data_IF_019217449264
#
_entry.id   IF_019217449264
#
_cell.length_a   1.000
_cell.length_b   1.000
_cell.length_c   1.000
_cell.angle_alpha   90.00
_cell.angle_beta   90.00
_cell.angle_gamma   90.00
#
_symmetry.space_group_name_H-M   'P 1'
#
loop_
_entity.id
_entity.type
_entity.pdbx_description
1 polymer ?
#
# COMPACT_ATOMS: atom_id res chain seq x y z
N UNK A 1 8.12 -11.30 3.30
CA UNK A 1 9.20 -10.12 3.63
C UNK A 1 8.53 -8.78 3.10
N UNK A 2 9.10 -7.78 3.83
CA UNK A 2 8.54 -6.70 3.32
C UNK A 2 9.15 -6.57 2.41
N UNK A 3 8.38 -5.44 1.28
CA UNK A 3 9.40 -4.84 0.28
C UNK A 3 10.49 -3.88 0.75
N UNK A 4 11.40 -3.67 -0.09
CA UNK A 4 12.66 -3.00 0.50
C UNK A 4 12.25 -1.50 -0.08
N UNK A 5 11.43 -1.37 -0.58
CA UNK A 5 11.21 0.37 -0.95
C UNK A 5 10.06 0.84 0.57
N UNK A 6 9.36 -0.30 1.10
CA UNK A 6 8.30 0.47 2.39
C UNK A 6 9.16 0.28 3.47
N UNK A 7 10.22 -0.71 4.04
CA UNK A 7 11.35 -0.60 4.69
C UNK A 7 12.03 0.55 4.42
N UNK A 8 12.97 0.78 3.24
CA UNK A 8 13.07 2.03 3.46
C UNK A 8 12.63 3.62 4.07
N UNK A 9 11.65 3.49 3.14
CA UNK A 9 10.59 4.34 3.30
C UNK A 9 9.78 4.87 5.15
N UNK A 10 10.28 3.42 5.69
CA UNK A 10 9.19 3.79 6.74
C UNK A 10 10.73 4.19 8.11
N UNK A 11 11.94 3.17 7.65
CA UNK A 11 13.00 3.65 8.26
C UNK A 11 13.32 5.28 8.14
N UNK A 12 13.78 6.19 6.69
CA UNK A 12 13.28 7.18 6.75
C UNK A 12 12.34 8.43 7.36
N UNK A 13 11.22 8.19 7.39
CA UNK A 13 10.23 8.37 8.10
C UNK A 13 10.31 8.59 9.61
N UNK A 14 10.60 7.30 10.27
CA UNK A 14 10.97 7.23 11.94
C UNK A 14 12.22 8.11 12.21
N UNK A 15 13.22 8.05 11.50
CA UNK A 15 14.44 8.67 11.86
C UNK A 15 14.10 10.15 11.90
N UNK A 16 13.40 10.63 10.71
CA UNK A 16 12.64 12.12 10.78
C UNK A 16 11.99 12.02 12.03
N UNK A 17 11.24 11.06 13.10
CA UNK A 17 10.62 11.33 14.04
C UNK A 17 8.98 10.96 13.80
N UNK A 18 8.32 10.72 12.45
CA UNK A 18 7.49 10.54 12.23
C UNK A 18 7.01 9.00 12.73
N UNK A 19 5.90 8.57 13.51
CA UNK A 19 4.64 7.83 13.75
C UNK A 19 4.50 6.76 12.27
N UNK A 20 4.81 5.65 12.22
CA UNK A 20 4.80 5.27 11.02
C UNK A 20 4.53 3.63 11.40
N UNK A 21 3.28 3.01 11.19
CA UNK A 21 2.51 1.70 11.10
C UNK A 21 2.35 1.10 9.51
N UNK A 22 2.12 -0.36 9.46
CA UNK A 22 2.06 -0.72 8.05
C UNK A 22 0.86 -1.95 8.12
N UNK A 23 0.19 -1.92 7.30
CA UNK A 23 -0.91 -2.84 6.86
C UNK A 23 -0.73 -3.38 5.63
N UNK A 24 -0.29 -4.35 5.90
CA UNK A 24 0.22 -5.42 4.81
C UNK A 24 -0.39 -6.79 4.02
N UNK A 25 -1.14 -6.68 3.18
CA UNK A 25 -2.32 -7.43 2.26
C UNK A 25 -1.64 -9.22 2.15
N UNK A 26 -0.28 -8.79 2.14
CA UNK A 26 0.38 -10.70 1.49
C UNK A 26 0.13 -11.68 2.12
N UNK A 27 -0.70 -11.43 3.63
CA UNK A 27 -0.57 -12.71 4.49
C UNK A 27 -2.44 -13.04 4.63
N UNK A 28 -2.73 -12.13 3.72
CA UNK A 28 -4.35 -12.69 3.24
C UNK A 28 -4.78 -13.11 2.56
N UNK A 29 -5.82 -14.32 2.46
CA UNK A 29 -6.03 -15.28 1.47
C UNK A 29 -6.85 -14.37 0.67
N UNK A 30 -5.74 -14.37 -0.67
CA UNK A 30 -6.20 -14.08 -1.92
C UNK A 30 -7.49 -14.77 -2.56
N UNK A 31 -8.31 -15.96 -2.11
CA UNK A 31 -9.19 -16.31 -2.41
C UNK A 31 -10.66 -15.81 -2.03
N UNK A 32 -10.37 -14.76 -0.95
CA UNK A 32 -12.00 -14.39 -0.50
C UNK A 32 -11.59 -12.79 -0.59
N UNK A 33 -10.40 -12.06 -1.63
CA UNK A 33 -10.48 -11.23 -2.02
C UNK A 33 -10.95 -10.64 -3.42
N UNK A 34 -11.96 -10.28 -4.03
CA UNK A 34 -12.71 -10.19 -5.35
C UNK A 34 -11.73 -10.05 -6.03
N UNK A 35 -10.89 -8.35 -5.84
CA UNK A 35 -9.81 -8.16 -6.75
C UNK A 35 -9.14 -9.07 -7.74
N UNK A 36 -8.99 -10.44 -6.76
CA UNK A 36 -7.90 -11.23 -7.24
C UNK A 36 -8.94 -12.26 -7.91
N UNK A 37 -9.89 -12.09 -8.69
CA UNK A 37 -10.98 -13.15 -9.21
C UNK A 37 -10.33 -13.26 -10.45
N UNK A 38 -9.49 -12.42 -11.15
CA UNK A 38 -8.96 -12.33 -12.27
C UNK A 38 -7.79 -13.32 -12.20
N UNK A 39 -7.23 -13.71 -10.96
CA UNK A 39 -5.82 -13.93 -10.77
C UNK A 39 -5.63 -15.73 -11.20
N UNK A 40 -7.05 -16.08 -11.04
CA UNK A 40 -7.08 -17.62 -10.88
C UNK A 40 -6.36 -18.57 -11.76
N UNK A 41 -6.30 -17.75 -13.36
CA UNK A 41 -5.57 -18.28 -14.36
C UNK A 41 -3.75 -18.41 -13.85
N UNK A 42 -3.33 -17.18 -12.89
CA UNK A 42 -2.36 -16.97 -12.46
C UNK A 42 -1.44 -17.93 -11.45
N UNK A 43 -2.60 -18.15 -10.33
CA UNK A 43 -2.42 -19.48 -9.68
C UNK A 43 -1.96 -20.82 -10.36
N UNK A 44 -2.94 -21.18 -11.32
CA UNK A 44 -2.63 -22.06 -12.27
C UNK A 44 -1.44 -22.61 -13.12
N UNK A 45 -1.22 -21.15 -13.14
CA UNK A 45 0.55 -20.90 -14.08
C UNK A 45 1.24 -21.45 -13.29
N UNK A 46 1.42 -20.70 -11.38
CA UNK A 46 2.36 -21.14 -11.00
C UNK A 46 2.53 -22.82 -10.65
N UNK A 47 1.63 -23.30 -10.32
CA UNK A 47 1.04 -24.62 -10.11
C UNK A 47 2.17 -25.68 -11.36
N UNK A 48 2.09 -25.20 -12.32
CA UNK A 48 2.56 -25.98 -13.35
C UNK A 48 4.35 -25.49 -14.00
N UNK A 49 4.62 -24.69 -12.95
CA UNK A 49 6.10 -23.88 -13.15
C UNK A 49 6.87 -24.46 -12.77
N UNK A 50 8.27 -25.09 -13.10
CA UNK A 50 9.18 -26.19 -12.84
C UNK A 50 10.04 -25.70 -11.83
N UNK A 51 9.87 -24.18 -11.61
CA UNK A 51 11.07 -23.27 -10.46
C UNK A 51 10.40 -23.57 -9.24
N UNK A 52 8.84 -24.01 -9.07
CA UNK A 52 8.12 -23.91 -7.72
C UNK A 52 8.74 -25.10 -6.65
N UNK A 53 9.79 -24.32 -5.72
CA UNK A 53 10.17 -25.31 -4.69
C UNK A 53 9.31 -25.07 -3.98
N UNK A 54 8.39 -26.19 -2.65
CA UNK A 54 7.97 -26.25 -1.38
C UNK A 54 8.49 -24.89 -0.46
N UNK A 55 8.14 -24.64 -0.24
CA UNK A 55 8.77 -23.95 1.54
C UNK A 55 8.72 -24.62 2.61
N UNK A 56 10.52 -24.40 3.01
CA UNK A 56 10.14 -25.51 4.05
C UNK A 56 9.51 -24.95 5.03
N UNK A 57 8.73 -26.21 6.44
CA UNK A 57 8.18 -26.11 7.31
C UNK A 57 7.99 -24.67 8.22
N UNK A 58 9.55 -24.12 8.43
CA UNK A 58 9.73 -23.14 9.19
C UNK A 58 9.45 -22.04 8.81
N UNK A 59 9.86 -21.94 7.17
CA UNK A 59 9.27 -20.74 5.94
C UNK A 59 7.33 -20.44 5.56
N UNK A 60 6.77 -21.09 6.20
CA UNK A 60 5.77 -20.76 6.25
C UNK A 60 5.15 -19.71 6.55
N UNK A 61 4.18 -19.16 5.66
CA UNK A 61 3.75 -17.66 5.64
C UNK A 61 2.24 -18.02 6.75
N UNK A 62 1.42 -17.26 7.78
CA UNK A 62 0.53 -17.86 8.20
C UNK A 62 -0.40 -17.11 7.97
N UNK A 63 -1.43 -17.72 6.85
CA UNK A 63 -2.27 -17.20 5.95
C UNK A 63 -3.42 -16.67 7.08
N UNK A 64 -3.96 -15.02 7.24
CA UNK A 64 -5.17 -14.61 7.98
C UNK A 64 -6.36 -14.78 6.99
N UNK A 65 -7.42 -15.62 7.72
CA UNK A 65 -8.49 -15.90 7.03
C UNK A 65 -9.87 -14.80 7.01
N UNK A 66 -9.42 -13.60 8.35
CA UNK A 66 -10.33 -12.58 8.69
C UNK A 66 -10.06 -11.69 7.27
N UNK A 67 -11.74 -10.85 7.41
CA UNK A 67 -11.43 -9.86 6.27
C UNK A 67 -11.37 -8.46 6.71
N UNK A 68 -10.09 -8.39 5.23
CA UNK A 68 -8.75 -8.10 5.04
C UNK A 68 -9.24 -6.13 5.05
N UNK A 69 -10.62 -6.17 4.96
CA UNK A 69 -11.49 -4.46 4.42
C UNK A 69 -11.68 -4.33 6.17
N UNK A 70 -11.95 -5.15 6.98
CA UNK A 70 -12.76 -4.39 7.75
C UNK A 70 -10.78 -4.88 9.28
N UNK A 71 -10.44 -5.76 9.12
CA UNK A 71 -8.80 -5.54 9.77
C UNK A 71 -8.36 -4.28 9.29
N UNK A 72 -7.99 -4.02 7.99
CA UNK A 72 -7.53 -2.48 7.15
C UNK A 72 -8.77 -1.42 7.80
N UNK A 73 -9.67 -1.63 8.01
CA UNK A 73 -10.71 -0.17 8.52
C UNK A 73 -10.26 -0.09 9.96
N UNK A 74 -10.41 -1.26 11.00
CA UNK A 74 -9.99 -0.41 12.48
C UNK A 74 -8.85 -0.82 12.44
N UNK A 75 -7.72 -1.24 11.84
CA UNK A 75 -6.32 -0.71 12.05
C UNK A 75 -5.82 1.12 11.55
N UNK A 76 -7.10 1.58 10.59
CA UNK A 76 -6.81 2.65 10.35
C UNK A 76 -7.08 3.37 11.64
N UNK A 77 -8.36 3.08 12.23
CA UNK A 77 -9.60 3.73 13.27
C UNK A 77 -8.45 3.90 14.62
N UNK A 78 -7.80 2.69 14.43
CA UNK A 78 -6.85 2.64 15.79
C UNK A 78 -6.14 3.57 16.12
N UNK A 79 -4.77 3.39 14.81
CA UNK A 79 -3.84 4.21 15.13
C UNK A 79 -3.75 5.80 14.38
N UNK A 80 -4.74 6.31 13.50
CA UNK A 80 -5.05 7.28 13.84
C UNK A 80 -4.26 8.28 12.45
N UNK A 81 -3.84 7.79 11.27
CA UNK A 81 -3.20 8.52 10.74
C UNK A 81 -3.45 9.59 9.92
N UNK A 82 -2.58 10.60 9.51
CA UNK A 82 -2.89 12.18 8.82
C UNK A 82 -2.64 11.92 7.23
N UNK A 83 -1.72 10.52 7.31
CA UNK A 83 -1.44 10.19 5.84
C UNK A 83 -1.53 8.67 5.61
N UNK A 84 -2.44 8.41 4.75
CA UNK A 84 -2.09 6.30 4.04
C UNK A 84 -1.03 6.90 2.70
N UNK A 85 0.10 5.97 2.98
CA UNK A 85 1.02 5.86 1.74
C UNK A 85 0.54 4.60 1.42
N UNK A 86 0.12 4.58 -0.08
CA UNK A 86 -0.29 2.78 -0.40
C UNK A 86 0.56 2.92 -1.81
N UNK A 87 1.72 2.01 -1.41
CA UNK A 87 2.69 1.39 -2.66
C UNK A 87 2.27 0.46 -3.11
N UNK A 88 2.03 0.14 -4.54
CA UNK A 88 1.51 -0.69 -4.99
C UNK A 88 1.73 -1.31 -6.62
N UNK A 89 1.69 -2.55 -7.08
CA UNK A 89 2.23 -2.73 -8.42
C UNK A 89 0.17 -2.90 -9.40
N UNK A 90 0.51 -2.89 -10.43
CA UNK A 90 -0.83 -2.79 -11.21
C UNK A 90 -1.91 -3.76 -10.82
N UNK A 91 -1.39 -5.46 -10.51
CA UNK A 91 -2.33 -6.51 -10.38
C UNK A 91 -2.95 -6.07 -9.08
N UNK A 92 -2.30 -5.55 -8.01
CA UNK A 92 -2.69 -5.29 -6.23
C UNK A 92 -3.32 -3.58 -6.64
N UNK A 93 -3.44 -2.85 -7.28
CA UNK A 93 -3.74 -1.42 -7.24
C UNK A 93 -4.88 -1.39 -6.76
N UNK A 94 -6.40 -2.34 -7.38
CA UNK A 94 -8.00 -2.70 -7.41
C UNK A 94 -7.50 -2.66 -6.25
N UNK A 95 -7.46 -4.03 -5.68
CA UNK A 95 -6.89 -3.94 -3.95
C UNK A 95 -7.02 -3.08 -3.08
N UNK A 96 -6.17 -2.08 -3.33
CA UNK A 96 -5.65 -0.87 -2.90
C UNK A 96 -6.64 0.03 -2.58
N UNK A 97 -7.41 0.42 -3.72
CA UNK A 97 -8.20 1.37 -4.27
C UNK A 97 -9.91 0.83 -3.22
N UNK A 98 -9.72 -0.45 -2.97
CA UNK A 98 -11.52 -0.89 -2.99
C UNK A 98 -11.04 -1.02 -0.51
N UNK A 99 -10.01 -0.89 -0.23
CA UNK A 99 -9.33 -0.88 1.05
C UNK A 99 -9.53 0.77 1.12
N UNK A 100 -9.01 1.95 0.36
CA UNK A 100 -8.88 2.78 0.43
C UNK A 100 -10.58 3.50 0.57
N UNK A 101 -11.98 2.72 -0.34
CA UNK A 101 -12.97 3.10 -0.40
C UNK A 101 -13.72 2.74 1.01
N UNK A 102 -12.86 1.75 1.74
CA UNK A 102 -14.07 1.55 2.99
C UNK A 102 -13.50 2.60 4.16
N UNK A 103 -12.66 3.78 4.25
CA UNK A 103 -12.26 4.26 5.03
C UNK A 103 -12.42 5.42 4.42
N UNK A 104 -13.27 5.73 3.21
CA UNK A 104 -13.52 7.19 2.82
C UNK A 104 -14.04 8.14 3.45
N UNK A 105 -14.86 8.08 4.42
CA UNK A 105 -15.87 8.66 5.72
C UNK A 105 -14.97 9.16 6.58
N UNK A 106 -13.84 8.49 6.99
CA UNK A 106 -12.95 9.42 7.95
C UNK A 106 -11.92 10.27 7.57
N UNK A 107 -12.19 10.83 5.70
CA UNK A 107 -11.49 11.84 4.97
C UNK A 107 -9.52 12.22 5.52
N UNK A 108 -9.11 11.08 5.20
CA UNK A 108 -7.41 11.08 5.80
C UNK A 108 -6.98 11.41 4.40
N UNK A 109 -6.00 11.88 3.80
CA UNK A 109 -5.28 12.37 3.08
C UNK A 109 -4.63 11.11 2.45
N UNK A 110 -4.76 10.97 1.64
CA UNK A 110 -3.91 9.60 0.58
C UNK A 110 -3.25 9.78 -0.44
N UNK A 111 -1.78 9.30 -0.78
CA UNK A 111 -0.78 8.76 -1.19
C UNK A 111 -0.91 7.74 -1.86
N UNK A 112 -0.35 7.78 -3.35
CA UNK A 112 -0.44 6.27 -4.03
C UNK A 112 1.35 6.26 -4.47
N UNK A 113 2.14 5.66 -4.54
CA UNK A 113 3.61 5.09 -4.41
C UNK A 113 3.48 3.67 -5.43
N UNK A 114 5.11 3.63 -5.75
CA UNK A 114 5.37 2.64 -6.38
C UNK A 114 5.05 2.61 -7.81
N UNK A 115 5.54 1.30 -8.53
CA UNK A 115 5.44 1.11 -10.02
C UNK A 115 4.80 1.62 -10.96
N UNK A 116 3.47 1.17 -10.47
CA UNK A 116 2.57 1.60 -11.45
C UNK A 116 2.24 2.88 -11.33
N UNK A 117 1.83 3.74 -10.15
CA UNK A 117 1.74 5.03 -9.93
C UNK A 117 2.80 5.86 -10.54
N UNK A 118 3.79 5.50 -10.64
CA UNK A 118 4.93 6.31 -11.74
C UNK A 118 4.70 5.81 -13.21
N UNK A 119 4.03 4.67 -12.87
CA UNK A 119 4.17 4.93 -14.88
C UNK A 119 3.00 5.41 -15.61
N UNK A 120 1.83 5.31 -14.46
CA UNK A 120 0.32 5.90 -15.05
C UNK A 120 -0.42 6.79 -14.10
N UNK A 121 0.61 7.83 -13.54
CA UNK A 121 -0.22 8.59 -12.76
C UNK A 121 -1.29 9.82 -12.92
N UNK A 122 -1.55 10.11 -14.44
CA UNK A 122 -2.59 10.78 -14.84
C UNK A 122 -3.98 9.28 -14.22
N UNK A 123 -3.66 8.31 -14.68
CA UNK A 123 -5.16 7.23 -14.45
C UNK A 123 -5.01 7.02 -12.87
N UNK A 124 -3.95 6.86 -12.30
CA UNK A 124 -4.20 6.53 -10.40
C UNK A 124 -4.79 8.20 -9.93
N UNK A 125 -4.53 9.25 -10.15
CA UNK A 125 -5.24 10.35 -10.15
C UNK A 125 -6.77 10.73 -10.70
N UNK A 126 -7.09 9.73 -11.27
CA UNK A 126 -8.76 9.65 -11.84
C UNK A 126 -9.06 8.85 -10.83
N UNK A 127 -9.23 8.02 -9.70
CA UNK A 127 -9.47 7.49 -8.71
C UNK A 127 -9.77 8.43 -7.75
N UNK A 128 -11.40 8.68 -7.18
CA UNK A 128 -11.47 9.90 -6.03
C UNK A 128 -10.94 9.45 -4.62
N UNK A 129 -10.24 8.24 -4.52
CA UNK A 129 -9.36 7.30 -3.32
C UNK A 129 -8.14 7.44 -3.33
N UNK A 130 -7.57 8.49 -4.14
CA UNK A 130 -6.17 9.09 -4.12
C UNK A 130 -6.30 10.38 -4.28
N UNK A 131 -5.68 11.63 -3.44
CA UNK A 131 -5.27 12.71 -3.58
C UNK A 131 -3.65 13.24 -4.18
N UNK A 132 -2.84 12.17 -4.11
CA UNK A 132 -1.11 12.56 -4.71
C UNK A 132 -0.76 11.39 -4.55
N UNK A 133 -0.12 11.80 -5.58
CA UNK A 133 1.02 10.39 -6.53
C UNK A 133 1.96 10.92 -6.52
N UNK A 134 2.80 10.17 -5.56
CA UNK A 134 4.15 10.08 -5.92
C UNK A 134 5.22 9.11 -6.95
N UNK A 135 5.72 9.59 -8.54
CA UNK A 135 6.16 9.25 -9.20
C UNK A 135 7.85 9.07 -8.54
N UNK A 136 7.64 7.97 -8.56
CA UNK A 136 9.21 7.71 -8.26
C UNK A 136 10.21 6.92 -7.12
N UNK A 137 11.21 7.52 -6.97
CA UNK A 137 10.97 7.23 -4.98
C UNK A 137 10.74 8.46 -4.28
N UNK A 138 10.70 8.00 -3.26
CA UNK A 138 9.52 8.51 -2.22
C UNK A 138 10.42 9.12 -1.26
N UNK A 139 11.60 8.47 -0.78
CA UNK A 139 12.48 8.61 0.47
C UNK A 139 12.75 10.68 0.86
N UNK A 140 13.00 11.24 -0.66
CA UNK A 140 12.92 12.73 -0.13
C UNK A 140 12.09 13.05 -0.47
N UNK A 141 10.79 13.25 -1.06
CA UNK A 141 9.69 14.14 -0.94
C UNK A 141 9.00 13.79 -0.08
N UNK A 142 8.13 12.17 0.56
CA UNK A 142 7.47 12.23 1.77
C UNK A 142 7.87 12.54 2.88
N UNK A 143 8.89 12.68 3.54
CA UNK A 143 9.16 13.05 4.84
C UNK A 143 9.00 14.81 4.49
N UNK A 144 9.73 15.10 3.37
CA UNK A 144 8.95 17.06 3.34
C UNK A 144 7.66 17.33 3.35
N UNK A 145 6.42 16.16 2.87
CA UNK A 145 4.85 16.22 2.38
C UNK A 145 4.75 15.67 4.07
N UNK A 146 5.08 14.79 4.77
CA UNK A 146 4.94 14.80 6.00
C UNK A 146 5.00 16.36 6.86
N UNK A 147 6.54 16.91 7.10
CA UNK A 147 6.49 17.89 8.02
C UNK A 147 6.11 19.12 7.04
N UNK A 148 5.13 19.30 6.32
CA UNK A 148 4.31 20.80 5.78
C UNK A 148 3.01 20.01 6.62
N UNK A 149 2.33 18.56 6.37
CA UNK A 149 1.29 18.88 6.81
C UNK A 149 1.24 18.58 8.35
N UNK A 150 2.38 18.27 9.09
CA UNK A 150 2.77 18.52 10.92
C UNK A 150 2.46 20.11 11.01
N UNK A 151 2.68 21.02 9.65
CA UNK A 151 2.42 22.44 10.32
C UNK A 151 1.71 23.20 9.38
N UNK A 152 0.90 22.19 9.23
CA UNK A 152 -0.43 23.01 8.16
C UNK A 152 0.17 23.80 6.93
N UNK A 153 1.18 23.66 6.57
CA UNK A 153 1.36 24.41 5.42
C UNK A 153 1.12 23.98 3.87
N UNK A 154 1.17 24.74 3.13
CA UNK A 154 1.01 23.76 1.91
C UNK A 154 2.06 23.25 1.12
N UNK A 155 1.23 21.92 0.76
CA UNK A 155 2.11 20.97 -0.15
C UNK A 155 2.76 20.92 -1.40
N UNK A 156 2.13 22.12 -2.17
CA UNK A 156 1.73 22.25 -3.73
C UNK A 156 3.28 22.45 -4.33
N UNK A 157 4.00 22.84 -3.78
CA UNK A 157 5.74 22.98 -3.97
C UNK A 157 6.36 21.64 -3.74
N UNK A 158 6.03 20.97 -2.73
CA UNK A 158 6.40 19.21 -2.79
C UNK A 158 7.22 18.49 -4.36
N UNK A 159 8.24 18.40 -4.55
CA UNK A 159 9.01 17.76 -5.63
C UNK A 159 9.46 16.03 -5.80
N UNK A 160 9.28 15.49 -6.64
CA UNK A 160 9.62 14.46 -6.75
C UNK A 160 10.30 13.70 -7.44
#
# INVERSE_FOLDING_TARGET
MLPPGISLLSAVLKREGFEVDLFDTTQYNSVEIEATKHSKDHNKTLENKLSVSPAPEHKKVVVKYTNVFEDFRKKVISFGPDLIAMSTTEDMFRLGISLLTKIKDLKILTLAGGIFPSMAPKLVLSFDEIDIVCKGEGEAALPVLCRKLEKNESYDDVTN
#
